data_IF_322426052770
#
_entry.id   IF_322426052770
#
_cell.length_a   1.000
_cell.length_b   1.000
_cell.length_c   1.000
_cell.angle_alpha   90.00
_cell.angle_beta   90.00
_cell.angle_gamma   90.00
#
_symmetry.space_group_name_H-M   'P 1'
#
loop_
_entity.id
_entity.type
_entity.pdbx_description
1 polymer ?
#
# COMPACT_ATOMS: atom_id res chain seq x y z
N UNK A 1 4.91 -15.76 -2.32
CA UNK A 1 4.37 -14.59 -1.99
C UNK A 1 3.52 -14.49 -1.39
N UNK A 2 3.68 -13.74 0.05
CA UNK A 2 3.22 -13.22 1.57
C UNK A 2 1.20 -12.90 0.35
N UNK A 3 0.67 -13.09 1.66
CA UNK A 3 -0.77 -12.58 1.69
C UNK A 3 -1.03 -11.94 2.32
N UNK A 4 -1.45 -10.98 2.27
CA UNK A 4 -1.59 -10.53 3.82
C UNK A 4 -2.87 -9.45 3.21
N UNK A 5 -3.86 -8.49 4.22
CA UNK A 5 -4.96 -8.30 3.85
C UNK A 5 -5.06 -6.65 5.00
N UNK A 6 -5.20 -5.99 4.59
CA UNK A 6 -6.25 -4.77 5.15
C UNK A 6 -7.31 -4.49 4.98
N UNK A 7 -8.12 -4.00 5.76
CA UNK A 7 -9.40 -3.61 6.14
C UNK A 7 -9.88 -2.12 6.10
N UNK A 8 -10.36 -1.33 5.37
CA UNK A 8 -10.17 0.43 4.83
C UNK A 8 -11.51 0.48 5.27
N UNK A 9 -12.69 -0.47 5.61
CA UNK A 9 -14.28 -0.21 5.78
C UNK A 9 -14.16 1.08 7.27
N UNK A 10 -13.37 1.38 7.95
CA UNK A 10 -13.39 2.58 9.11
C UNK A 10 -12.93 3.50 8.72
N UNK A 11 -11.60 3.69 7.80
CA UNK A 11 -10.95 4.77 6.97
C UNK A 11 -11.82 6.14 6.99
N UNK A 12 -11.66 6.95 7.25
CA UNK A 12 -12.08 8.40 6.46
C UNK A 12 -11.10 9.35 5.91
N UNK A 13 -9.86 9.18 6.64
CA UNK A 13 -8.72 10.23 5.88
C UNK A 13 -7.74 9.29 5.22
N UNK A 14 -7.40 9.78 4.06
CA UNK A 14 -5.82 9.45 3.28
C UNK A 14 -4.79 8.43 5.11
N UNK A 15 -4.90 9.60 5.86
CA UNK A 15 -3.77 9.24 6.91
C UNK A 15 -3.83 7.72 7.32
N UNK A 16 -4.95 7.35 7.51
CA UNK A 16 -6.05 5.94 7.95
C UNK A 16 -5.20 4.98 7.43
N UNK A 17 -5.14 5.48 5.99
CA UNK A 17 -5.25 4.24 4.91
C UNK A 17 -3.04 3.88 4.96
N UNK A 18 -2.38 4.91 5.26
CA UNK A 18 -1.36 5.00 5.43
C UNK A 18 -0.29 4.18 6.89
N UNK A 19 -1.63 4.75 7.71
CA UNK A 19 -1.22 3.77 8.92
C UNK A 19 -1.23 2.13 8.65
N UNK A 20 -2.23 2.08 7.93
CA UNK A 20 -2.70 0.33 7.77
C UNK A 20 -1.60 -0.19 6.98
N UNK A 21 -1.47 0.34 5.80
CA UNK A 21 -0.38 0.06 4.92
C UNK A 21 1.20 -0.10 5.14
N UNK A 22 1.57 0.76 6.32
CA UNK A 22 2.62 1.02 6.06
C UNK A 22 3.03 -0.25 7.90
N UNK A 23 2.03 -0.05 8.24
CA UNK A 23 2.20 -1.12 9.53
C UNK A 23 2.23 -1.91 9.06
N UNK A 24 1.93 -2.84 7.95
CA UNK A 24 1.39 -4.16 7.23
C UNK A 24 2.60 -4.19 6.64
N UNK A 25 3.46 -3.20 6.37
CA UNK A 25 4.56 -3.11 5.38
C UNK A 25 6.01 -3.46 6.13
N UNK A 26 6.07 -3.25 7.39
CA UNK A 26 6.74 -2.90 8.91
C UNK A 26 7.72 -1.97 8.47
N UNK A 27 7.05 -1.09 7.99
CA UNK A 27 7.93 0.37 7.63
C UNK A 27 8.25 1.16 9.20
N UNK A 28 9.33 2.03 9.00
CA UNK A 28 9.84 2.48 10.07
C UNK A 28 8.69 3.75 10.47
N UNK A 29 9.21 4.44 11.65
CA UNK A 29 8.66 5.45 11.90
C UNK A 29 8.69 6.81 11.53
N UNK A 30 9.59 7.03 10.66
CA UNK A 30 10.26 7.95 10.01
C UNK A 30 9.67 8.11 8.39
N UNK A 31 8.93 7.14 8.14
CA UNK A 31 8.02 6.72 6.76
C UNK A 31 7.21 7.87 6.33
N UNK A 32 7.18 8.82 5.24
CA UNK A 32 6.24 9.27 4.93
C UNK A 32 4.99 9.03 4.20
N UNK A 33 4.16 9.56 4.45
CA UNK A 33 2.66 9.38 4.53
C UNK A 33 2.31 9.92 3.22
N UNK A 34 3.21 9.46 2.04
CA UNK A 34 3.06 10.02 0.49
C UNK A 34 3.19 9.37 -0.47
N UNK A 35 2.82 9.41 -1.34
CA UNK A 35 3.56 8.24 -2.68
C UNK A 35 4.70 7.81 -2.97
N UNK A 36 5.46 9.19 -3.14
CA UNK A 36 7.23 9.29 -3.49
C UNK A 36 7.72 8.51 -2.29
N UNK A 37 7.44 8.40 -0.91
CA UNK A 37 8.01 7.62 -0.14
C UNK A 37 7.38 5.92 -0.10
N UNK A 38 6.43 6.16 -0.40
CA UNK A 38 5.94 4.60 -1.02
C UNK A 38 6.12 4.23 -1.78
N UNK A 39 6.60 4.44 -2.87
CA UNK A 39 7.48 4.13 -4.17
C UNK A 39 8.77 3.75 -3.90
N UNK A 40 9.61 4.89 -3.01
CA UNK A 40 11.27 4.57 -2.59
C UNK A 40 10.84 3.29 -1.76
N UNK A 41 10.09 3.18 -0.74
CA UNK A 41 10.06 1.92 0.64
C UNK A 41 10.02 0.60 0.03
N UNK A 42 9.30 0.45 -1.59
CA UNK A 42 8.99 -0.71 -2.25
C UNK A 42 9.61 -1.18 -2.83
N UNK A 43 10.11 -0.29 -3.82
CA UNK A 43 11.56 -0.38 -4.26
C UNK A 43 12.80 -0.42 -3.82
N UNK A 44 13.57 -0.40 -2.39
CA UNK A 44 14.38 -0.25 -1.88
C UNK A 44 14.07 -1.47 -0.44
N UNK A 45 15.53 -1.62 -0.11
CA UNK A 45 15.17 -2.43 1.49
C UNK A 45 14.72 -1.34 2.44
N UNK A 46 13.24 -1.08 2.43
CA UNK A 46 13.41 0.00 3.66
C UNK A 46 12.46 -0.44 4.48
N UNK A 47 11.16 -1.37 4.03
CA UNK A 47 10.24 -1.96 4.55
C UNK A 47 10.74 -3.19 5.06
N UNK A 48 10.37 -3.86 6.47
CA UNK A 48 10.71 -4.93 7.35
C UNK A 48 9.93 -6.52 6.51
N UNK A 49 8.74 -5.97 5.73
CA UNK A 49 8.43 -6.53 4.66
C UNK A 49 8.66 -6.67 3.43
N UNK A 50 9.53 -7.66 2.99
CA UNK A 50 10.48 -7.69 1.57
C UNK A 50 9.92 -8.44 0.83
N UNK A 51 9.64 -8.07 -0.72
CA UNK A 51 8.87 -8.84 -1.90
C UNK A 51 9.90 -10.00 -1.97
N UNK A 52 8.83 -11.08 -2.36
CA UNK A 52 7.42 -11.22 -2.89
C UNK A 52 5.96 -10.89 -1.77
N UNK A 53 5.43 -10.02 -2.08
CA UNK A 53 3.84 -10.01 -1.05
C UNK A 53 2.92 -9.80 -2.24
N UNK A 54 1.64 -10.05 -1.89
CA UNK A 54 0.64 -9.47 -2.27
C UNK A 54 -0.26 -9.06 -0.81
N UNK A 55 -1.06 -7.26 -1.03
CA UNK A 55 -2.21 -7.10 -0.25
C UNK A 55 -3.04 -6.87 -0.91
N UNK A 56 -4.02 -7.72 -0.17
CA UNK A 56 -5.61 -7.17 -0.07
C UNK A 56 -6.42 -6.48 0.41
N UNK A 57 -6.98 -5.28 -0.40
CA UNK A 57 -7.96 -4.09 0.48
C UNK A 57 -9.19 -4.74 0.95
N UNK A 58 -10.00 -5.06 1.33
CA UNK A 58 -11.20 -4.88 1.65
C UNK A 58 -11.86 -3.62 2.06
N UNK A 59 -13.44 -3.84 2.56
CA UNK A 59 -14.17 -2.59 2.83
C UNK A 59 -14.44 -0.74 2.11
N UNK A 60 -13.30 -1.31 0.80
CA UNK A 60 -13.02 -0.43 0.12
C UNK A 60 -14.37 0.54 -0.67
N UNK A 61 -15.64 -0.32 0.06
CA UNK A 61 -16.77 -0.24 -1.72
C UNK A 61 -17.31 1.51 -1.30
N UNK A 62 -17.25 1.68 0.27
CA UNK A 62 -18.39 2.81 0.83
C UNK A 62 -17.45 4.23 1.09
N UNK A 63 -15.93 3.88 1.30
CA UNK A 63 -15.03 4.61 1.36
C UNK A 63 -15.29 6.09 1.30
N UNK A 64 -14.58 7.04 1.67
CA UNK A 64 -14.86 8.88 1.21
C UNK A 64 -14.08 8.56 -0.22
N UNK A 65 -14.70 9.49 -0.76
CA UNK A 65 -13.54 9.88 -2.33
C UNK A 65 -12.25 10.05 -1.90
N UNK A 66 -12.01 10.39 -1.06
CA UNK A 66 -10.28 10.98 -0.86
C UNK A 66 -9.22 9.25 -1.26
N UNK A 67 -10.09 8.65 0.35
CA UNK A 67 -9.86 7.04 0.32
C UNK A 67 -9.94 6.30 -1.07
N UNK A 68 -10.89 6.36 -1.56
CA UNK A 68 -10.92 5.43 -2.73
C UNK A 68 -10.01 5.93 -3.74
N UNK A 69 -9.68 7.47 -3.69
CA UNK A 69 -8.47 7.90 -4.90
C UNK A 69 -7.20 7.47 -4.55
N UNK A 70 -7.13 7.56 -3.04
CA UNK A 70 -5.32 7.28 -2.75
C UNK A 70 -5.25 5.71 -3.06
N UNK A 71 -6.44 4.59 -2.64
CA UNK A 71 -6.20 3.68 -3.01
C UNK A 71 -5.96 2.98 -4.20
N UNK A 72 -6.69 3.65 -5.27
CA UNK A 72 -6.27 3.80 -6.54
C UNK A 72 -5.15 3.90 -7.60
N UNK A 73 -4.28 5.05 -6.71
CA UNK A 73 -2.47 5.45 -6.98
C UNK A 73 -1.79 4.79 -6.26
N UNK A 74 -2.02 4.27 -4.80
CA UNK A 74 -1.09 2.92 -3.92
C UNK A 74 -1.24 1.93 -5.13
N UNK A 75 -2.40 1.40 -5.59
CA UNK A 75 -2.22 0.43 -6.63
C UNK A 75 -1.48 0.51 -8.02
N UNK A 76 -1.60 1.83 -8.76
CA UNK A 76 -0.69 2.16 -9.43
C UNK A 76 0.65 1.76 -9.56
N UNK A 77 1.14 2.50 -8.27
CA UNK A 77 2.41 2.51 -7.78
C UNK A 77 3.04 0.93 -7.60
N UNK A 78 2.31 0.09 -7.11
CA UNK A 78 2.39 -1.07 -7.02
C UNK A 78 2.90 -1.97 -8.61
N UNK A 79 2.06 -0.84 -9.16
CA UNK A 79 2.21 -2.05 -10.93
C UNK A 79 2.79 -1.62 -11.62
N UNK A 80 3.62 -0.64 -11.24
CA UNK A 80 4.79 0.63 -12.12
C UNK A 80 5.82 -0.42 -11.18
N UNK A 81 5.87 -0.80 -9.81
CA UNK A 81 7.09 -0.94 -9.49
C UNK A 81 7.06 -2.59 -9.69
N UNK A 82 6.30 -3.36 -10.28
CA UNK A 82 6.13 -4.80 -10.48
C UNK A 82 6.82 -4.68 -12.50
N UNK A 83 5.80 -3.50 -13.28
CA UNK A 83 6.67 -3.31 -14.43
C UNK A 83 7.55 -3.04 -14.86
N UNK A 84 8.29 -1.96 -14.04
CA UNK A 84 9.60 -1.18 -14.63
C UNK A 84 10.34 -1.75 -13.37
N UNK A 85 10.32 -1.82 -12.63
CA UNK A 85 11.47 -2.14 -12.00
C UNK A 85 11.47 -3.71 -11.11
N UNK A 86 10.56 -4.65 -11.68
CA UNK A 86 10.52 -5.97 -11.93
C UNK A 86 10.70 -6.27 -10.40
N UNK A 87 9.62 -5.53 -9.43
CA UNK A 87 9.86 -5.76 -8.05
C UNK A 87 7.83 -6.67 -7.57
N UNK A 88 8.17 -7.56 -7.66
CA UNK A 88 7.08 -8.66 -7.24
C UNK A 88 6.30 -8.29 -6.10
N UNK A 89 5.79 -7.46 -6.40
CA UNK A 89 4.56 -6.86 -5.11
C UNK A 89 2.87 -6.54 -6.08
N UNK A 90 2.53 -6.63 -5.01
CA UNK A 90 1.08 -6.49 -5.61
C UNK A 90 -0.76 -6.10 -4.93
N UNK A 91 -0.90 -5.04 -5.31
CA UNK A 91 -2.39 -4.61 -4.30
C UNK A 91 -3.40 -5.03 -4.92
N UNK A 92 -4.64 -6.14 -4.68
CA UNK A 92 -5.86 -6.47 -5.34
C UNK A 92 -7.13 -5.95 -4.68
N UNK A 93 -7.87 -5.45 -4.70
CA UNK A 93 -9.43 -5.33 -3.93
C UNK A 93 -10.03 -6.66 -3.78
N UNK A 94 -10.26 -7.10 -2.83
CA UNK A 94 -11.14 -8.42 -2.53
C UNK A 94 -12.64 -8.13 -1.95
#
# INVERSE_FOLDING_TARGET
>A
MKSLRIDVSDCKYVDDVYGRLLAILDAPEWHGHNLDALWDSITSDINGLLPPYCIEVVGYKDVPEPVSALLSRIKAVFEEAQKDENIRVQLRFG
#
